data_IF_418205477899
#
_entry.id   IF_418205477899
#
_cell.length_a   1.000
_cell.length_b   1.000
_cell.length_c   1.000
_cell.angle_alpha   90.00
_cell.angle_beta   90.00
_cell.angle_gamma   90.00
#
_symmetry.space_group_name_H-M   'P 1'
#
loop_
_entity.id
_entity.type
_entity.pdbx_description
1 polymer ?
#
# COMPACT_ATOMS: atom_id res chain seq x y z
N UNK A 1 -14.33 17.08 59.51
CA UNK A 1 -15.09 17.40 58.82
C UNK A 1 -15.37 16.76 56.97
N UNK A 2 -14.21 15.92 56.28
CA UNK A 2 -14.08 15.42 55.53
C UNK A 2 -14.53 13.70 55.37
N UNK A 3 -14.62 13.17 56.27
CA UNK A 3 -15.33 11.87 56.09
C UNK A 3 -16.39 11.46 56.48
N UNK A 4 -17.64 12.40 55.97
CA UNK A 4 -19.01 12.30 56.54
C UNK A 4 -19.69 12.48 54.99
N UNK A 5 -18.77 12.49 53.94
CA UNK A 5 -19.61 12.19 52.29
C UNK A 5 -19.07 10.87 51.52
N UNK A 6 -19.34 9.70 52.07
CA UNK A 6 -19.09 8.57 51.30
C UNK A 6 -19.20 8.36 49.36
N UNK A 7 -18.80 9.49 49.04
CA UNK A 7 -19.10 9.90 47.45
C UNK A 7 -18.00 10.72 47.06
N UNK A 8 -17.09 10.64 46.41
CA UNK A 8 -16.66 11.38 45.23
C UNK A 8 -15.13 11.22 45.13
N UNK A 9 -14.60 9.81 44.80
CA UNK A 9 -13.06 9.64 44.08
C UNK A 9 -13.50 7.91 43.20
N UNK A 10 -15.02 8.40 42.39
CA UNK A 10 -15.14 7.52 41.44
C UNK A 10 -15.81 8.46 40.01
N UNK A 11 -14.45 8.76 39.78
CA UNK A 11 -15.11 8.53 37.96
C UNK A 11 -15.72 7.45 37.80
N UNK A 12 -16.91 7.86 37.22
CA UNK A 12 -17.56 6.52 37.55
C UNK A 12 -16.95 5.12 36.32
N UNK A 13 -16.37 4.26 36.81
CA UNK A 13 -16.09 3.21 35.43
C UNK A 13 -16.94 3.00 34.49
N UNK A 14 -18.15 3.31 34.82
CA UNK A 14 -19.21 3.14 33.58
C UNK A 14 -19.18 4.22 32.98
N UNK A 15 -18.83 5.54 33.38
CA UNK A 15 -18.00 6.66 32.89
C UNK A 15 -17.28 6.59 31.44
N UNK A 16 -16.28 5.93 32.33
CA UNK A 16 -14.50 5.04 31.56
C UNK A 16 -15.38 3.99 30.63
N UNK A 17 -16.14 2.80 31.01
CA UNK A 17 -16.20 2.56 29.97
C UNK A 17 -17.17 2.83 28.45
N UNK A 18 -18.02 3.61 28.76
CA UNK A 18 -18.76 4.65 28.00
C UNK A 18 -17.87 5.67 26.90
N UNK A 19 -17.00 6.45 27.84
CA UNK A 19 -16.00 6.92 26.67
C UNK A 19 -15.25 5.89 25.68
N UNK A 20 -14.55 4.70 26.33
CA UNK A 20 -14.18 3.94 25.74
C UNK A 20 -14.42 2.95 24.76
N UNK A 21 -15.97 2.68 24.75
CA UNK A 21 -16.50 1.97 23.87
C UNK A 21 -17.11 3.44 22.77
N UNK A 22 -17.02 4.57 23.01
CA UNK A 22 -17.28 5.70 21.90
C UNK A 22 -16.31 5.79 21.50
N UNK A 23 -14.92 5.81 21.74
CA UNK A 23 -13.68 5.98 21.21
C UNK A 23 -13.50 4.84 20.44
N UNK A 24 -13.73 3.61 20.68
CA UNK A 24 -13.53 2.44 19.73
C UNK A 24 -14.74 2.31 18.60
N UNK A 25 -15.69 3.15 18.99
CA UNK A 25 -16.80 3.42 17.87
C UNK A 25 -16.44 4.41 16.81
N UNK A 26 -15.93 5.49 17.31
CA UNK A 26 -15.26 6.45 16.27
C UNK A 26 -14.19 6.14 15.52
N UNK A 27 -13.05 4.97 16.31
CA UNK A 27 -12.22 4.80 15.93
C UNK A 27 -12.52 3.71 14.26
N UNK A 28 -13.66 2.73 14.74
CA UNK A 28 -14.41 1.66 13.17
C UNK A 28 -14.62 2.62 12.85
N UNK A 29 -15.36 4.04 12.62
CA UNK A 29 -16.06 4.61 11.71
C UNK A 29 -14.87 5.45 10.91
N UNK A 30 -13.30 5.63 11.33
CA UNK A 30 -12.48 6.13 10.98
C UNK A 30 -11.68 5.21 10.27
N UNK A 31 -11.70 3.99 9.82
CA UNK A 31 -10.97 3.08 9.19
C UNK A 31 -10.82 3.74 7.82
N UNK A 32 -9.80 4.07 8.13
CA UNK A 32 -8.86 4.94 6.58
C UNK A 32 -8.30 3.87 5.89
N UNK A 33 -8.76 3.35 5.11
CA UNK A 33 -8.33 2.56 4.23
C UNK A 33 -8.52 3.55 2.59
N UNK A 34 -7.34 2.63 1.91
CA UNK A 34 -6.87 3.60 0.62
C UNK A 34 -8.08 3.76 -0.32
N UNK A 35 -8.99 2.45 -0.15
CA UNK A 35 -10.50 2.88 -0.99
C UNK A 35 -11.08 4.53 -0.51
N UNK A 36 -10.97 4.89 0.53
CA UNK A 36 -11.27 6.22 0.64
C UNK A 36 -10.93 7.23 0.24
N UNK A 37 -9.99 7.18 -0.53
CA UNK A 37 -9.24 8.60 -0.87
C UNK A 37 -9.82 7.88 -2.40
N UNK A 38 -10.03 7.26 -3.14
CA UNK A 38 -10.91 6.47 -4.82
C UNK A 38 -12.67 7.56 -4.87
N UNK A 39 -12.29 7.74 -5.74
CA UNK A 39 -13.57 8.72 -6.84
C UNK A 39 -14.36 7.36 -6.33
N UNK A 40 -16.03 8.20 -6.51
CA UNK A 40 -17.17 7.50 -6.25
C UNK A 40 -17.53 6.62 -7.44
N UNK A 41 -16.99 7.01 -8.36
CA UNK A 41 -17.42 6.17 -9.81
C UNK A 41 -15.98 6.04 -10.62
N UNK A 42 -16.60 5.22 -11.47
CA UNK A 42 -15.17 4.97 -12.74
C UNK A 42 -14.88 3.36 -12.98
N UNK A 43 -14.28 2.92 -14.14
CA UNK A 43 -13.92 1.72 -14.23
C UNK A 43 -12.53 1.93 -13.49
N UNK A 44 -11.62 2.51 -13.08
CA UNK A 44 -10.25 2.25 -12.42
C UNK A 44 -10.65 2.43 -10.84
N UNK A 45 -11.49 3.21 -10.33
CA UNK A 45 -11.97 2.69 -8.78
C UNK A 45 -13.13 1.92 -8.68
N UNK A 46 -13.83 1.19 -9.64
CA UNK A 46 -14.40 -0.13 -9.22
C UNK A 46 -13.11 -1.07 -8.92
N UNK A 47 -12.42 -1.19 -9.86
CA UNK A 47 -10.97 -2.08 -10.55
C UNK A 47 -10.05 -2.22 -9.16
N UNK A 48 -9.49 -0.63 -8.61
CA UNK A 48 -8.87 -0.60 -7.69
C UNK A 48 -9.48 -1.11 -6.19
N UNK A 49 -10.58 -0.80 -5.90
CA UNK A 49 -11.65 -1.07 -4.99
C UNK A 49 -12.14 -2.84 -4.98
N UNK A 50 -11.38 -3.42 -5.66
CA UNK A 50 -11.54 -4.69 -5.87
C UNK A 50 -10.98 -5.70 -4.90
N UNK A 51 -11.35 -6.37 -3.99
CA UNK A 51 -10.44 -6.91 -3.21
C UNK A 51 -9.53 -8.31 -3.83
N UNK A 52 -10.06 -8.88 -5.13
CA UNK A 52 -8.93 -9.51 -6.23
C UNK A 52 -8.03 -8.88 -6.35
N UNK A 53 -8.17 -7.61 -6.80
CA UNK A 53 -7.06 -6.99 -7.12
C UNK A 53 -6.17 -6.59 -6.14
N UNK A 54 -6.11 -6.14 -4.97
CA UNK A 54 -5.76 -6.07 -3.85
C UNK A 54 -4.96 -7.49 -3.50
N UNK A 55 -5.64 -8.47 -3.33
CA UNK A 55 -4.68 -9.80 -3.73
C UNK A 55 -4.10 -10.17 -4.51
N UNK A 56 -4.29 -9.92 -5.80
CA UNK A 56 -3.12 -9.73 -7.06
C UNK A 56 -2.56 -9.10 -6.89
N UNK A 57 -2.17 -7.54 -6.49
CA UNK A 57 -1.10 -6.59 -6.15
C UNK A 57 0.07 -7.52 -5.49
N UNK A 58 -0.52 -7.95 -4.31
CA UNK A 58 -0.26 -8.23 -3.18
C UNK A 58 0.90 -9.39 -3.33
N UNK A 59 0.05 -10.08 -3.66
CA UNK A 59 0.58 -11.02 -4.59
C UNK A 59 2.34 -11.22 -5.30
N UNK A 60 1.70 -10.01 -6.67
CA UNK A 60 2.93 -9.79 -7.11
C UNK A 60 4.56 -8.84 -6.43
N UNK A 61 4.40 -8.15 -5.23
CA UNK A 61 4.92 -7.73 -4.22
C UNK A 61 5.98 -8.83 -3.60
N UNK A 62 5.62 -10.01 -3.79
CA UNK A 62 6.14 -11.29 -2.90
C UNK A 62 6.40 -11.73 -4.07
N UNK A 63 6.28 -11.55 -5.50
CA UNK A 63 6.56 -12.55 -6.25
C UNK A 63 7.77 -11.84 -6.50
N UNK A 64 8.08 -10.50 -6.78
CA UNK A 64 9.02 -9.14 -7.31
C UNK A 64 10.28 -9.46 -6.13
N UNK A 65 9.92 -9.80 -5.22
CA UNK A 65 10.73 -9.95 -3.51
C UNK A 65 11.63 -11.13 -3.74
N UNK A 66 10.57 -12.15 -4.16
CA UNK A 66 11.65 -13.30 -4.50
C UNK A 66 11.88 -13.64 -5.86
N UNK A 67 11.59 -12.87 -7.21
CA UNK A 67 12.59 -12.76 -7.65
C UNK A 67 14.05 -12.12 -8.05
N UNK A 68 13.75 -10.72 -7.24
CA UNK A 68 14.89 -9.89 -6.77
C UNK A 68 15.76 -10.76 -5.84
N UNK A 69 15.63 -11.71 -5.22
CA UNK A 69 16.70 -12.41 -4.36
C UNK A 69 17.21 -13.88 -5.07
N UNK A 70 16.38 -14.01 -6.33
CA UNK A 70 16.81 -14.93 -7.15
C UNK A 70 18.03 -14.13 -8.15
N UNK A 71 17.42 -13.54 -8.59
CA UNK A 71 18.81 -12.61 -9.52
C UNK A 71 19.69 -11.80 -8.78
N UNK A 72 20.00 -11.58 -7.26
CA UNK A 72 20.99 -11.01 -6.67
C UNK A 72 21.69 -12.61 -6.43
N UNK A 73 21.20 -13.61 -6.44
CA UNK A 73 21.63 -14.95 -6.23
C UNK A 73 22.16 -15.70 -6.93
N UNK A 74 21.76 -15.98 -8.46
CA UNK A 74 22.29 -16.61 -10.02
C UNK A 74 22.09 -15.67 -10.71
N UNK A 75 22.06 -14.11 -11.08
CA UNK A 75 22.75 -13.68 -11.91
C UNK A 75 24.18 -13.06 -11.64
N UNK A 76 24.79 -13.60 -12.22
CA UNK A 76 26.68 -13.18 -12.52
C UNK A 76 27.24 -12.16 -13.25
N UNK A 77 25.87 -11.65 -13.86
CA UNK A 77 25.88 -10.35 -14.60
C UNK A 77 26.11 -9.09 -14.44
N UNK A 78 27.01 -8.17 -13.73
CA UNK A 78 27.45 -7.21 -13.54
C UNK A 78 26.27 -5.98 -14.36
N UNK A 79 25.54 -6.47 -15.38
CA UNK A 79 24.72 -5.82 -15.97
C UNK A 79 23.53 -6.54 -16.21
N UNK A 80 22.33 -6.16 -16.37
CA UNK A 80 21.26 -6.97 -16.86
C UNK A 80 21.06 -7.16 -18.68
N UNK A 81 21.89 -6.38 -19.48
CA UNK A 81 21.94 -6.88 -20.13
C UNK A 81 22.76 -7.77 -20.82
N UNK A 82 23.67 -8.22 -19.83
CA UNK A 82 24.57 -9.35 -20.22
C UNK A 82 23.74 -10.80 -19.29
N UNK A 83 22.72 -10.34 -18.95
CA UNK A 83 22.01 -11.51 -18.42
C UNK A 83 21.55 -12.01 -19.11
N UNK A 84 21.23 -13.47 -19.29
CA UNK A 84 19.96 -14.35 -20.10
C UNK A 84 19.05 -13.63 -20.35
N UNK A 85 18.48 -13.62 -21.42
CA UNK A 85 17.15 -12.97 -21.80
C UNK A 85 15.76 -13.63 -21.04
N UNK A 86 15.87 -14.65 -20.23
CA UNK A 86 14.95 -15.27 -19.36
C UNK A 86 15.15 -14.21 -17.79
N UNK A 87 16.27 -13.20 -17.90
CA UNK A 87 15.97 -12.44 -16.43
C UNK A 87 15.56 -11.17 -16.93
N UNK A 88 16.20 -10.83 -17.88
CA UNK A 88 15.45 -9.32 -18.93
C UNK A 88 14.11 -9.40 -19.11
N UNK A 89 13.49 -10.50 -19.42
CA UNK A 89 11.74 -10.84 -19.35
C UNK A 89 11.00 -10.67 -17.87
N UNK A 90 11.77 -11.17 -17.27
CA UNK A 90 11.09 -11.44 -16.13
C UNK A 90 10.99 -9.85 -15.44
N UNK A 91 12.32 -9.28 -15.03
CA UNK A 91 12.23 -7.96 -14.91
C UNK A 91 11.38 -6.72 -15.41
N UNK A 92 11.19 -6.63 -17.04
CA UNK A 92 10.42 -6.08 -17.76
C UNK A 92 8.70 -6.68 -17.38
N UNK A 93 8.79 -7.87 -17.06
CA UNK A 93 7.50 -8.20 -16.87
C UNK A 93 6.92 -7.53 -15.25
N UNK A 94 7.58 -7.43 -14.74
CA UNK A 94 7.05 -6.91 -13.26
C UNK A 94 7.19 -5.14 -13.13
N UNK A 95 8.04 -4.21 -14.25
CA UNK A 95 8.00 -3.13 -14.34
C UNK A 95 6.79 -2.54 -15.09
N UNK A 96 6.52 -3.93 -15.88
CA UNK A 96 4.64 -3.43 -16.67
C UNK A 96 3.90 -3.30 -15.89
N UNK A 97 4.14 -4.94 -15.06
CA UNK A 97 2.89 -5.21 -14.13
C UNK A 97 2.65 -3.81 -12.91
N UNK A 98 3.73 -3.23 -12.67
CA UNK A 98 3.53 -2.53 -11.15
C UNK A 98 3.10 -1.31 -11.62
N UNK A 99 3.47 -0.72 -12.94
CA UNK A 99 3.44 0.10 -14.11
C UNK A 99 2.13 0.64 -13.67
N UNK A 100 1.30 -0.59 -14.87
CA UNK A 100 -0.40 -0.71 -15.00
C UNK A 100 -1.19 -0.52 -13.63
N UNK A 101 -0.44 -1.22 -12.24
CA UNK A 101 -1.24 -0.87 -11.32
C UNK A 101 -1.52 0.08 -10.31
N UNK A 102 -0.35 1.00 -10.70
CA UNK A 102 0.36 2.36 -10.30
C UNK A 102 -0.89 3.13 -11.17
N UNK A 103 -1.44 3.43 -12.33
CA UNK A 103 -1.74 3.77 -13.12
C UNK A 103 -3.11 3.42 -12.91
N UNK A 104 -3.62 2.19 -12.61
CA UNK A 104 -4.98 2.18 -12.25
C UNK A 104 -4.97 2.95 -10.74
N UNK A 105 -4.51 2.70 -9.87
CA UNK A 105 -4.54 3.29 -8.80
C UNK A 105 -4.69 4.62 -8.15
N UNK A 106 -3.87 5.18 -9.57
CA UNK A 106 -3.78 6.78 -9.42
C UNK A 106 -4.69 7.22 -10.19
N UNK A 107 -4.76 6.11 -11.25
CA UNK A 107 -6.85 6.74 -11.42
C UNK A 107 -7.64 6.89 -10.60
N UNK A 108 -7.66 5.95 -10.07
CA UNK A 108 -9.21 5.78 -8.95
C UNK A 108 -8.82 6.76 -7.75
N UNK A 109 -7.80 7.76 -8.54
CA UNK A 109 -7.75 8.45 -6.48
C UNK A 109 -9.06 9.60 -7.10
N UNK A 110 -9.42 10.26 -6.35
CA UNK A 110 -10.30 11.62 -6.53
C UNK A 110 -9.55 12.81 -6.29
N UNK A 111 -8.30 13.17 -5.45
CA UNK A 111 -7.48 14.12 -6.14
C UNK A 111 -5.76 13.38 -5.85
N UNK A 112 -5.44 14.06 -7.12
CA UNK A 112 -4.07 13.50 -7.01
C UNK A 112 -3.03 13.39 -5.77
N UNK A 113 -3.11 15.23 -5.31
CA UNK A 113 -2.37 15.04 -4.29
C UNK A 113 -2.53 14.26 -2.65
N UNK A 114 -3.58 13.65 -2.98
CA UNK A 114 -4.21 12.18 -2.12
C UNK A 114 -3.21 11.29 -2.20
N UNK A 115 -2.38 11.39 -3.38
CA UNK A 115 -2.02 10.21 -3.09
C UNK A 115 -0.26 10.11 -2.09
N UNK A 116 -0.24 11.16 -1.76
CA UNK A 116 1.16 10.97 -0.89
C UNK A 116 0.35 10.57 0.91
N UNK A 117 -0.63 10.57 0.85
CA UNK A 117 -1.64 9.96 2.07
C UNK A 117 -2.01 8.73 1.73
N UNK A 118 -2.32 8.04 0.49
CA UNK A 118 -2.01 6.63 0.44
C UNK A 118 -0.27 5.84 0.57
N UNK A 119 -0.41 5.27 1.13
CA UNK A 119 1.22 5.02 2.10
C UNK A 119 1.23 3.54 1.23
N UNK A 120 0.56 3.14 0.64
CA UNK A 120 0.75 1.76 -0.15
C UNK A 120 0.73 2.40 -1.71
N UNK A 121 0.21 2.84 -2.25
CA UNK A 121 0.36 4.07 -3.98
C UNK A 121 1.77 4.23 -3.97
N UNK A 122 2.30 5.32 -2.52
CA UNK A 122 3.63 5.84 -2.52
C UNK A 122 4.64 4.89 -2.06
N UNK A 123 4.53 3.82 -1.82
CA UNK A 123 5.47 2.86 -1.64
C UNK A 123 5.65 1.92 -3.10
N UNK A 124 4.22 1.50 -4.01
CA UNK A 124 4.54 1.35 -5.50
C UNK A 124 5.11 1.99 -6.07
N UNK A 125 5.19 3.47 -6.28
CA UNK A 125 6.41 4.16 -6.75
C UNK A 125 7.04 4.22 -6.83
N UNK A 126 7.41 4.41 -5.02
CA UNK A 126 9.16 4.07 -5.29
C UNK A 126 9.44 2.92 -5.91
N UNK A 127 8.80 1.78 -5.74
CA UNK A 127 9.37 0.28 -6.31
C UNK A 127 9.14 0.70 -8.10
N UNK A 128 8.36 1.08 -8.52
CA UNK A 128 8.25 1.50 -10.23
C UNK A 128 9.21 2.62 -10.54
N UNK A 129 9.94 3.33 -9.81
CA UNK A 129 10.98 4.25 -10.01
C UNK A 129 12.29 3.57 -9.67
N UNK A 130 12.45 3.10 -8.59
CA UNK A 130 13.35 1.84 -9.06
C UNK A 130 14.12 1.41 -9.89
N UNK A 131 12.89 0.37 -10.32
CA UNK A 131 12.28 -0.44 -11.25
C UNK A 131 13.33 0.42 -12.73
N UNK A 132 12.43 1.81 -13.67
CA UNK A 132 12.69 2.38 -14.22
C UNK A 132 14.06 2.79 -14.14
N UNK A 133 14.77 2.98 -12.87
CA UNK A 133 16.10 3.93 -12.93
C UNK A 133 17.04 2.34 -13.36
N UNK A 134 16.86 1.31 -12.67
CA UNK A 134 17.89 0.16 -13.13
C UNK A 134 17.38 0.07 -14.93
N UNK A 135 16.08 -0.02 -15.48
CA UNK A 135 16.10 0.16 -16.78
C UNK A 135 16.68 1.22 -17.43
N UNK A 136 16.88 2.73 -17.06
CA UNK A 136 17.04 3.57 -18.05
C UNK A 136 19.02 3.93 -17.60
N UNK A 137 19.17 3.04 -16.37
CA UNK A 137 20.78 2.94 -16.06
C UNK A 137 21.28 2.26 -17.79
N UNK A 138 20.16 0.59 -17.50
CA UNK A 138 20.48 0.22 -18.75
C UNK A 138 20.70 0.40 -20.25
N UNK A 139 19.40 1.55 -20.78
CA UNK A 139 19.46 1.89 -22.04
C UNK A 139 20.83 2.90 -22.80
N UNK A 140 21.61 2.27 -23.40
CA UNK A 140 22.51 2.46 -24.17
C UNK A 140 23.17 3.66 -24.60
#
# INVERSE_FOLDING_TARGET
HAFDTGRKYRMRFDQYIESRRAAVKDLDRKEYTETNLYKDSGWCAALASSTAFGFFTMSMVVLNSLWLGIDANFNNAAVVWQADAGFQLAELFFVIVFTIELAVRFGALKYKSSMIQDGWLCFDLILVAIMLGESLVMLP
#
